data_IF_115905453089
#
_entry.id   IF_115905453089
#
_cell.length_a   1.000
_cell.length_b   1.000
_cell.length_c   1.000
_cell.angle_alpha   90.00
_cell.angle_beta   90.00
_cell.angle_gamma   90.00
#
_symmetry.space_group_name_H-M   'P 1'
#
loop_
_entity.id
_entity.type
_entity.pdbx_description
1 polymer ?
#
# COMPACT_ATOMS: atom_id res chain seq x y z
N UNK A 1 -5.21 -0.69 -8.96
CA UNK A 1 -4.70 -2.07 -8.49
C UNK A 1 -4.06 -2.46 -9.75
N UNK A 2 -3.09 -3.58 -9.65
CA UNK A 2 -2.35 -4.13 -10.37
C UNK A 2 -2.56 -5.50 -10.86
N UNK A 3 -2.80 -6.10 -12.25
CA UNK A 3 -3.14 -7.34 -12.33
C UNK A 3 -2.61 -8.14 -11.85
N UNK A 4 -3.32 -8.99 -11.28
CA UNK A 4 -2.64 -10.39 -10.54
C UNK A 4 -1.94 -10.13 -9.19
N UNK A 5 -1.73 -8.58 -8.98
CA UNK A 5 -1.02 -8.59 -7.85
C UNK A 5 -1.56 -9.06 -6.72
N UNK A 6 -0.97 -9.33 -5.29
CA UNK A 6 -1.81 -10.18 -4.53
C UNK A 6 -2.22 -11.51 -4.64
N UNK A 7 -2.43 -12.18 -5.25
CA UNK A 7 -2.84 -13.41 -5.48
C UNK A 7 -1.54 -14.48 -5.34
N UNK A 8 -1.29 -14.78 -4.30
CA UNK A 8 -0.63 -15.88 -3.74
C UNK A 8 0.77 -16.68 -4.68
N UNK A 9 -0.14 -17.51 -5.88
CA UNK A 9 0.78 -18.41 -6.94
C UNK A 9 1.04 -18.01 -8.36
N UNK A 10 1.33 -16.82 -8.28
CA UNK A 10 2.05 -16.27 -9.63
C UNK A 10 3.08 -17.19 -10.06
N UNK A 11 3.57 -17.70 -10.88
CA UNK A 11 4.99 -17.74 -11.53
C UNK A 11 6.26 -17.10 -11.47
N UNK A 12 7.44 -17.18 -10.78
CA UNK A 12 8.44 -16.60 -11.54
C UNK A 12 8.31 -15.67 -12.12
N UNK A 13 8.41 -16.23 -13.47
CA UNK A 13 8.60 -15.32 -14.81
C UNK A 13 7.36 -14.38 -14.99
N UNK A 14 6.24 -14.45 -14.35
CA UNK A 14 4.89 -13.58 -14.43
C UNK A 14 5.36 -12.59 -13.35
N UNK A 15 5.99 -12.87 -12.18
CA UNK A 15 6.89 -11.75 -11.53
C UNK A 15 7.33 -10.90 -11.72
N UNK A 16 8.41 -11.28 -12.80
CA UNK A 16 9.75 -11.35 -13.56
C UNK A 16 9.07 -10.10 -14.32
N UNK A 17 7.87 -10.57 -14.83
CA UNK A 17 7.20 -10.13 -15.89
C UNK A 17 6.39 -8.49 -15.76
N UNK A 18 5.94 -8.57 -14.52
CA UNK A 18 5.74 -7.37 -13.74
C UNK A 18 6.69 -6.55 -14.03
N UNK A 19 7.32 -7.27 -12.50
CA UNK A 19 8.60 -6.29 -12.34
C UNK A 19 9.52 -5.15 -13.50
N UNK A 20 9.38 -6.14 -14.49
CA UNK A 20 10.01 -4.94 -15.96
C UNK A 20 8.62 -4.14 -16.14
N UNK A 21 7.47 -4.49 -15.95
CA UNK A 21 6.47 -3.59 -16.67
C UNK A 21 5.97 -2.24 -15.68
N UNK A 22 6.49 -2.44 -14.47
CA UNK A 22 5.96 -1.94 -13.49
C UNK A 22 7.59 -0.43 -13.47
N UNK A 23 8.84 -1.26 -13.57
CA UNK A 23 9.85 -0.54 -13.72
C UNK A 23 9.44 0.78 -15.44
N UNK A 24 8.91 0.27 -16.20
CA UNK A 24 8.67 0.98 -17.44
C UNK A 24 7.81 2.03 -17.06
N UNK A 25 6.89 2.37 -16.38
CA UNK A 25 5.86 2.88 -15.61
C UNK A 25 6.03 3.70 -14.80
N UNK A 26 7.00 3.33 -13.68
CA UNK A 26 7.30 4.13 -12.51
C UNK A 26 9.10 5.21 -14.02
N UNK A 27 9.44 4.65 -15.10
CA UNK A 27 10.07 5.26 -15.32
C UNK A 27 10.02 6.49 -16.66
N UNK A 28 8.60 6.34 -16.31
CA UNK A 28 7.78 7.28 -17.34
C UNK A 28 7.44 8.55 -16.37
N UNK A 29 8.17 9.79 -16.44
CA UNK A 29 7.78 11.24 -15.68
C UNK A 29 6.31 11.70 -15.83
N UNK A 30 6.05 12.11 -14.45
CA UNK A 30 4.65 12.39 -14.62
C UNK A 30 3.41 11.30 -14.68
N UNK A 31 3.81 9.64 -14.86
CA UNK A 31 2.61 9.31 -14.73
C UNK A 31 2.23 8.59 -13.57
N UNK A 32 3.08 8.75 -12.46
CA UNK A 32 2.77 7.65 -11.12
C UNK A 32 2.87 9.39 -10.21
N UNK A 33 2.04 9.70 -9.34
CA UNK A 33 2.11 10.58 -8.84
C UNK A 33 1.96 10.11 -7.02
N UNK A 34 1.34 8.75 -7.21
CA UNK A 34 1.03 8.38 -5.71
C UNK A 34 0.82 6.55 -5.46
N UNK A 35 1.19 6.16 -4.90
CA UNK A 35 1.02 4.73 -4.55
C UNK A 35 0.65 4.43 -3.65
N UNK A 36 -0.63 3.66 -4.06
CA UNK A 36 -1.33 3.17 -2.54
C UNK A 36 -1.36 1.58 -2.24
N UNK A 37 -0.30 0.75 -1.49
CA UNK A 37 -0.12 -0.48 -1.48
C UNK A 37 -1.48 -0.98 -0.22
N UNK A 38 -2.51 -2.35 -0.72
CA UNK A 38 -2.80 -2.94 0.75
C UNK A 38 -2.58 -3.70 0.87
N UNK A 39 -2.26 -3.66 1.95
CA UNK A 39 -2.39 -4.78 2.91
C UNK A 39 -3.15 -5.05 3.51
N UNK A 40 -3.07 -7.39 4.16
CA UNK A 40 -4.04 -7.75 5.14
C UNK A 40 -3.09 -7.23 6.61
N UNK A 41 -4.27 -6.49 7.20
CA UNK A 41 -3.93 -6.19 8.30
C UNK A 41 -3.39 -7.23 9.67
N UNK A 42 -4.32 -8.51 9.00
CA UNK A 42 -4.11 -9.64 10.46
C UNK A 42 -2.92 -10.54 10.09
N UNK A 43 -2.11 -10.25 8.80
CA UNK A 43 -0.84 -10.70 8.72
C UNK A 43 0.44 -9.59 8.60
N UNK A 44 1.62 -10.49 8.54
CA UNK A 44 2.75 -9.90 8.11
C UNK A 44 2.72 -9.97 6.87
N UNK A 45 3.14 -8.64 6.29
CA UNK A 45 3.14 -8.37 4.86
C UNK A 45 4.00 -9.48 4.41
N UNK A 46 3.61 -9.68 2.82
CA UNK A 46 3.98 -10.76 1.91
C UNK A 46 5.18 -10.39 1.55
N UNK A 47 6.35 -11.11 0.65
CA UNK A 47 7.17 -10.65 0.30
C UNK A 47 6.94 -10.50 -1.17
N UNK A 48 5.64 -10.25 -2.13
CA UNK A 48 5.57 -9.31 -2.78
C UNK A 48 4.49 -8.06 -2.43
N UNK A 49 4.39 -8.01 -0.95
CA UNK A 49 4.07 -6.77 -0.48
C UNK A 49 5.12 -6.32 -0.36
N UNK A 50 6.09 -6.21 -0.03
CA UNK A 50 7.70 -5.53 0.40
C UNK A 50 8.64 -5.48 -0.75
N UNK A 51 8.15 -5.98 -2.36
CA UNK A 51 7.93 -6.19 -3.48
C UNK A 51 8.00 -4.76 -3.54
N UNK A 52 6.80 -4.27 -3.82
CA UNK A 52 5.92 -3.52 -4.31
C UNK A 52 5.98 -2.21 -3.54
N UNK A 53 6.52 -2.73 -2.16
CA UNK A 53 6.56 -0.88 -1.65
C UNK A 53 8.31 -0.58 -1.97
N UNK A 54 8.80 -1.08 -2.22
CA UNK A 54 10.36 -0.93 -2.73
C UNK A 54 10.51 -0.27 -3.87
N UNK A 55 9.29 -1.06 -4.66
CA UNK A 55 9.35 0.28 -5.67
C UNK A 55 8.87 1.23 -6.13
N UNK A 56 7.93 1.59 -5.13
CA UNK A 56 7.25 2.50 -4.67
C UNK A 56 8.34 3.67 -3.72
N UNK A 57 9.07 3.27 -3.14
CA UNK A 57 10.05 3.99 -2.27
C UNK A 57 11.08 4.08 -3.60
N UNK A 58 11.59 3.55 -4.64
CA UNK A 58 12.75 3.93 -5.25
C UNK A 58 12.43 4.86 -6.60
N UNK A 59 10.92 4.75 -6.62
CA UNK A 59 10.78 6.11 -7.79
C UNK A 59 10.24 7.53 -7.04
N UNK A 60 10.73 7.69 -6.15
CA UNK A 60 10.67 8.96 -5.09
C UNK A 60 9.09 8.62 -4.89
N UNK A 61 8.17 8.84 -5.57
CA UNK A 61 6.47 8.78 -5.22
C UNK A 61 6.22 8.37 -3.82
N UNK A 62 5.32 9.86 -3.43
CA UNK A 62 4.76 9.23 -1.63
C UNK A 62 3.88 7.73 -2.18
N UNK A 63 3.92 7.33 -0.69
CA UNK A 63 2.95 5.88 -0.82
C UNK A 63 2.74 5.36 0.53
N UNK A 64 1.28 5.24 0.03
CA UNK A 64 0.15 5.44 1.64
C UNK A 64 0.29 3.70 1.48
N UNK A 65 0.17 3.35 2.43
CA UNK A 65 -0.12 1.79 3.17
C UNK A 65 -1.50 1.84 3.89
N UNK A 66 -2.63 1.22 3.25
CA UNK A 66 -3.88 0.81 4.00
C UNK A 66 -3.34 -0.77 4.53
N UNK A 67 -3.70 -0.58 5.74
CA UNK A 67 -3.99 -1.98 6.68
C UNK A 67 -5.37 -2.72 6.47
N UNK A 68 -6.05 -3.04 5.27
CA UNK A 68 -7.32 -4.04 5.58
C UNK A 68 -7.41 -5.17 6.16
N UNK A 69 -8.97 -4.66 6.18
CA UNK A 69 -9.69 -6.08 7.64
C UNK A 69 -9.31 -5.86 8.70
N UNK A 70 -9.17 -4.32 9.21
CA UNK A 70 -9.05 -4.12 10.66
C UNK A 70 -10.29 -4.44 11.26
N UNK A 71 -11.46 -4.55 11.11
CA UNK A 71 -12.77 -5.49 11.73
C UNK A 71 -12.61 -6.77 12.04
N UNK A 72 -11.50 -7.25 11.52
CA UNK A 72 -11.39 -8.72 11.64
C UNK A 72 -10.01 -8.89 13.17
N UNK A 73 -9.51 -7.56 13.54
CA UNK A 73 -8.95 -8.07 14.61
C UNK A 73 -9.28 -7.18 15.98
N UNK A 74 -8.90 -7.94 16.88
CA UNK A 74 -9.41 -7.75 18.23
C UNK A 74 -8.57 -6.30 18.39
N UNK A 75 -8.98 -5.78 19.10
CA UNK A 75 -8.23 -4.07 20.21
C UNK A 75 -7.32 -4.13 20.44
N UNK A 76 -6.52 -5.38 21.13
CA UNK A 76 -5.13 -5.90 21.54
C UNK A 76 -4.50 -5.85 20.57
N UNK A 77 -4.57 -6.30 19.41
CA UNK A 77 -3.96 -6.86 18.13
C UNK A 77 -3.62 -5.62 16.96
N UNK A 78 -4.72 -4.80 17.10
CA UNK A 78 -3.92 -3.34 16.51
C UNK A 78 -2.68 -3.23 16.32
N UNK A 79 -2.50 -2.67 17.53
CA UNK A 79 -1.23 -1.79 17.72
C UNK A 79 0.04 -2.64 17.20
N UNK A 80 -0.11 -3.84 17.52
CA UNK A 80 1.21 -4.69 17.85
C UNK A 80 1.28 -4.71 16.16
N UNK A 81 0.34 -5.20 15.47
CA UNK A 81 -0.20 -5.84 13.69
C UNK A 81 0.65 -4.40 13.02
N UNK A 82 0.32 -3.35 13.03
CA UNK A 82 0.66 -1.92 12.35
C UNK A 82 1.61 -1.40 12.56
N UNK A 83 2.74 -1.98 13.91
CA UNK A 83 4.34 -1.69 13.61
C UNK A 83 4.57 -3.17 13.34
N UNK A 84 4.11 -4.03 13.22
CA UNK A 84 4.69 -5.15 12.31
C UNK A 84 4.94 -5.15 11.22
N UNK A 85 3.66 -4.23 10.13
CA UNK A 85 3.25 -4.05 8.92
C UNK A 85 4.64 -2.33 9.16
N UNK A 86 4.58 -1.60 9.71
CA UNK A 86 6.14 -0.73 9.68
C UNK A 86 7.20 -1.50 9.68
N UNK A 87 7.24 -2.16 10.37
CA UNK A 87 8.73 -2.80 10.54
C UNK A 87 9.18 -3.72 9.05
N UNK A 88 8.30 -4.54 8.82
CA UNK A 88 8.37 -5.16 7.43
C UNK A 88 8.42 -5.03 6.10
N UNK A 89 7.72 -3.53 6.05
CA UNK A 89 8.18 -2.76 4.69
C UNK A 89 9.14 -1.70 4.36
N UNK A 90 9.41 -1.49 6.35
CA UNK A 90 10.64 -0.57 6.14
C UNK A 90 10.37 0.63 6.09
N UNK A 91 8.93 0.65 6.87
CA UNK A 91 8.41 2.31 6.09
C UNK A 91 9.01 3.75 7.06
N UNK A 92 9.15 4.95 6.00
CA UNK A 92 10.03 5.47 6.46
C UNK A 92 8.97 6.39 7.37
N UNK A 93 9.66 7.17 8.89
CA UNK A 93 8.88 7.98 10.00
C UNK A 93 7.57 8.71 8.94
N UNK A 94 7.63 9.27 7.93
CA UNK A 94 6.78 10.19 7.46
C UNK A 94 5.80 9.59 6.40
N UNK A 95 5.87 8.21 6.10
CA UNK A 95 5.17 7.11 5.12
C UNK A 95 3.75 7.27 6.12
N UNK A 96 2.58 7.51 5.64
CA UNK A 96 0.86 7.07 6.34
C UNK A 96 0.70 5.28 6.32
N UNK A 97 0.38 5.00 7.14
CA UNK A 97 -0.26 3.41 7.43
C UNK A 97 -1.43 3.62 8.26
N UNK A 98 -2.67 3.77 6.85
CA UNK A 98 -3.60 3.70 7.51
C UNK A 98 -4.17 2.56 7.72
N UNK A 99 -5.07 2.24 9.20
CA UNK A 99 -5.87 1.51 9.57
C UNK A 99 -6.97 1.35 8.74
N UNK A 100 -7.72 0.23 7.92
CA UNK A 100 -9.03 0.23 6.85
C UNK A 100 -9.70 -0.59 7.27
N UNK A 101 -11.07 -0.75 7.27
CA UNK A 101 -12.19 -1.88 6.96
C UNK A 101 -12.80 -1.45 5.71
N UNK A 102 -12.50 -1.82 4.54
CA UNK A 102 -13.46 -1.48 3.64
C UNK A 102 -15.08 -2.13 3.72
N UNK A 103 -15.94 -3.37 4.77
CA UNK A 103 -16.50 -3.36 5.27
C UNK A 103 -17.20 -2.71 5.95
N UNK A 104 -16.51 -1.90 6.64
CA UNK A 104 -17.26 -1.39 8.17
C UNK A 104 -17.24 0.45 8.18
N UNK A 105 -16.01 0.46 6.96
CA UNK A 105 -15.73 2.14 6.16
C UNK A 105 -14.87 3.13 7.29
N UNK A 106 -14.39 2.06 8.20
CA UNK A 106 -13.00 2.93 8.69
C UNK A 106 -11.65 2.73 7.77
N UNK A 107 -11.34 4.31 8.27
CA UNK A 107 -10.28 4.67 7.23
C UNK A 107 -10.52 5.30 5.83
N UNK A 108 -11.89 5.44 5.75
CA UNK A 108 -12.28 5.65 4.69
C UNK A 108 -11.62 7.57 4.55
N UNK A 109 -12.22 8.19 5.42
CA UNK A 109 -12.09 9.36 5.26
C UNK A 109 -10.71 9.74 5.25
N UNK A 110 -9.79 9.03 6.32
CA UNK A 110 -8.37 9.62 6.06
C UNK A 110 -7.88 8.99 4.52
N UNK A 111 -8.19 7.85 4.60
CA UNK A 111 -7.24 7.88 2.77
C UNK A 111 -7.61 8.85 1.97
N UNK A 112 -8.91 8.87 1.41
CA UNK A 112 -9.87 10.44 0.91
C UNK A 112 -9.13 11.29 1.23
N UNK A 113 -8.92 11.98 2.07
CA UNK A 113 -7.91 12.95 2.63
C UNK A 113 -6.35 12.88 2.18
N UNK A 114 -6.03 12.25 2.68
CA UNK A 114 -4.68 11.55 2.66
C UNK A 114 -4.07 11.29 0.57
N UNK A 115 -4.98 11.00 0.08
CA UNK A 115 -4.96 10.85 -1.45
C UNK A 115 -5.06 12.13 -1.83
N UNK A 116 -6.21 12.92 -1.58
CA UNK A 116 -6.00 14.71 -2.03
C UNK A 116 -5.45 15.61 -1.26
N UNK A 117 -4.63 15.43 -0.52
CA UNK A 117 -3.43 16.03 -0.28
C UNK A 117 -2.01 16.15 -0.89
N UNK A 118 -2.06 14.45 -1.16
CA UNK A 118 -0.61 14.28 -1.87
C UNK A 118 -0.89 14.43 -3.57
N UNK A 119 -1.83 13.97 -4.15
CA UNK A 119 -2.07 14.26 -5.14
C UNK A 119 -2.31 16.25 -5.75
N UNK A 120 -2.68 16.69 -4.97
CA UNK A 120 -2.97 18.02 -4.98
C UNK A 120 -4.51 18.22 -5.00
N UNK A 121 -5.20 17.59 -5.13
CA UNK A 121 -7.22 16.91 -5.50
C UNK A 121 -7.67 18.03 -4.42
N UNK A 122 -8.13 19.28 -5.12
CA UNK A 122 -8.89 19.46 -4.16
C UNK A 122 -10.20 18.95 -3.49
N UNK A 123 -10.66 18.41 -2.80
CA UNK A 123 -11.90 17.63 -1.80
C UNK A 123 -12.87 18.53 -2.35
N UNK A 124 -14.11 18.58 -2.88
CA UNK A 124 -15.22 19.75 -2.85
C UNK A 124 -15.80 19.05 -1.72
N UNK A 125 -16.33 20.03 -0.66
CA UNK A 125 -16.80 19.98 0.32
C UNK A 125 -18.30 19.48 0.33
#
# INVERSE_FOLDING_TARGET
DLPGYGYAKVAKEERDRWGRLMERYFAEEGLITLGVLIVDARHKPTADDVTMCDWFKGTGCPVIVVANKLDKLKKSEIDPNLALIRQTLTLPEEALLIPFSAEKGTGKTELLAAISALCGIKTSD
#
